data_IF_723666180122
#
_entry.id   IF_723666180122
#
_cell.length_a   1.000
_cell.length_b   1.000
_cell.length_c   1.000
_cell.angle_alpha   90.00
_cell.angle_beta   90.00
_cell.angle_gamma   90.00
#
_symmetry.space_group_name_H-M   'P 1'
#
loop_
_entity.id
_entity.type
_entity.pdbx_description
1 polymer ?
#
# COMPACT_ATOMS: atom_id res chain seq x y z
N UNK A 1 4.07 0.38 20.41
CA UNK A 1 4.64 0.06 18.95
C UNK A 1 3.53 -0.04 17.91
N UNK A 2 3.28 -1.26 18.53
CA UNK A 2 1.95 -1.50 17.09
C UNK A 2 0.55 -0.73 17.11
N UNK A 3 0.18 0.14 18.18
CA UNK A 3 -0.68 1.44 17.76
C UNK A 3 -0.14 2.47 16.53
N UNK A 4 1.32 2.89 16.68
CA UNK A 4 1.57 3.65 15.93
C UNK A 4 2.04 2.77 14.37
N UNK A 5 1.92 1.60 14.43
CA UNK A 5 1.97 0.89 13.25
C UNK A 5 1.13 0.42 12.45
N UNK A 6 -0.08 0.89 13.38
CA UNK A 6 -1.58 0.16 12.54
C UNK A 6 -1.98 1.84 12.03
N UNK A 7 -2.07 2.97 12.65
CA UNK A 7 -2.26 4.37 11.83
C UNK A 7 -1.62 4.68 10.55
N UNK A 8 -0.52 4.26 11.00
CA UNK A 8 0.58 4.17 10.10
C UNK A 8 0.30 3.27 8.58
N UNK A 9 -0.19 2.55 8.64
CA UNK A 9 -0.88 1.36 7.81
C UNK A 9 -1.87 2.27 7.35
N UNK A 10 -2.85 2.48 7.97
CA UNK A 10 -4.11 3.07 7.57
C UNK A 10 -3.90 4.60 6.49
N UNK A 11 -2.73 5.14 7.02
CA UNK A 11 -2.67 6.41 6.04
C UNK A 11 -2.01 6.18 5.20
N UNK A 12 -0.90 4.95 4.81
CA UNK A 12 -0.50 4.42 4.24
C UNK A 12 -1.56 3.78 3.04
N UNK A 13 -2.71 3.06 3.10
CA UNK A 13 -3.52 2.93 2.35
C UNK A 13 -3.97 3.75 1.89
N UNK A 14 -4.59 5.01 2.92
CA UNK A 14 -5.11 6.19 1.99
C UNK A 14 -4.58 6.55 1.21
N UNK A 15 -2.93 6.95 1.03
CA UNK A 15 -2.42 7.51 -0.11
C UNK A 15 -2.25 6.81 -1.33
N UNK A 16 -2.51 5.18 -1.23
CA UNK A 16 -2.36 4.26 -2.31
C UNK A 16 -3.47 4.91 -3.06
N UNK A 17 -4.38 5.50 -2.70
CA UNK A 17 -5.31 5.51 -3.87
C UNK A 17 -5.48 7.30 -3.65
N UNK A 18 -4.48 8.17 -3.35
CA UNK A 18 -4.70 9.58 -3.64
C UNK A 18 -4.77 9.65 -5.24
N UNK A 19 -5.39 11.22 -5.67
CA UNK A 19 -5.54 11.33 -6.63
C UNK A 19 -4.33 12.26 -7.41
N UNK A 20 -3.61 12.48 -6.46
CA UNK A 20 -1.53 13.22 -7.09
C UNK A 20 -0.89 11.63 -7.21
N UNK A 21 -0.61 11.21 -8.00
CA UNK A 21 0.76 10.63 -8.85
C UNK A 21 1.80 11.02 -7.68
N UNK A 22 2.58 11.39 -7.61
CA UNK A 22 3.79 11.29 -6.62
C UNK A 22 3.66 11.05 -5.32
N UNK A 23 2.41 11.45 -4.75
CA UNK A 23 1.87 10.91 -3.21
C UNK A 23 1.83 9.58 -3.34
N UNK A 24 1.25 8.62 -4.42
CA UNK A 24 1.21 7.25 -4.60
C UNK A 24 2.08 6.90 -5.10
N UNK A 25 2.91 6.97 -5.67
CA UNK A 25 4.56 6.92 -5.98
C UNK A 25 5.20 6.70 -4.43
N UNK A 26 4.41 7.58 -3.54
CA UNK A 26 5.97 8.08 -2.12
C UNK A 26 5.22 6.67 -1.43
N UNK A 27 3.86 6.97 -1.86
CA UNK A 27 3.06 5.38 -0.81
C UNK A 27 3.80 3.96 -1.25
N UNK A 28 3.89 3.60 -2.59
CA UNK A 28 4.17 2.50 -3.07
C UNK A 28 5.93 2.34 -2.17
N UNK A 29 6.46 3.37 -2.59
CA UNK A 29 8.22 3.46 -1.42
C UNK A 29 7.58 3.12 0.22
N UNK A 30 6.66 3.68 0.66
CA UNK A 30 6.56 3.14 1.77
C UNK A 30 6.44 2.16 2.28
N UNK A 31 5.14 1.49 1.73
CA UNK A 31 4.76 0.12 1.53
C UNK A 31 6.12 -1.21 1.61
N UNK A 32 7.29 -0.74 0.61
CA UNK A 32 8.16 -1.35 0.63
C UNK A 32 9.15 -1.79 1.96
N UNK A 33 9.44 -0.37 2.61
CA UNK A 33 10.17 0.45 3.88
C UNK A 33 9.30 -0.54 4.86
N UNK A 34 7.93 -0.07 5.21
CA UNK A 34 7.22 -1.32 5.77
C UNK A 34 6.80 -2.45 5.65
N UNK A 35 7.18 -3.44 4.96
CA UNK A 35 7.72 -4.92 4.59
C UNK A 35 9.11 -5.25 5.10
N UNK A 36 9.54 -4.31 4.18
CA UNK A 36 11.42 -4.48 5.18
C UNK A 36 11.27 -4.64 7.29
N UNK A 37 10.34 -3.88 7.72
CA UNK A 37 10.43 -3.56 8.96
C UNK A 37 9.81 -4.38 9.67
N UNK A 38 8.69 -4.91 9.05
CA UNK A 38 7.58 -5.93 9.60
C UNK A 38 7.53 -7.23 9.13
N UNK A 39 8.98 -7.83 8.14
CA UNK A 39 8.76 -8.75 6.96
C UNK A 39 7.47 -9.35 6.72
N UNK A 40 7.72 -10.39 5.94
CA UNK A 40 6.41 -11.31 5.22
C UNK A 40 5.59 -11.88 5.63
N UNK A 41 5.35 -11.79 6.37
CA UNK A 41 4.14 -12.58 7.26
C UNK A 41 3.05 -11.21 7.51
N UNK A 42 3.75 -10.61 8.04
CA UNK A 42 2.90 -9.20 8.35
C UNK A 42 2.47 -8.83 7.27
N UNK A 43 2.84 -8.88 5.73
CA UNK A 43 2.64 -8.32 4.64
C UNK A 43 2.10 -9.33 3.72
N UNK A 44 1.91 -10.59 3.81
CA UNK A 44 1.08 -11.81 3.43
C UNK A 44 -0.49 -11.43 4.09
N UNK A 45 -0.81 -11.32 5.56
CA UNK A 45 -1.76 -10.96 5.91
C UNK A 45 -2.51 -9.73 6.16
N UNK A 46 -1.40 -8.32 6.16
CA UNK A 46 -1.89 -6.96 5.90
C UNK A 46 -2.56 -5.98 4.56
N UNK A 47 -1.21 -6.43 3.63
CA UNK A 47 -0.55 -5.77 2.50
C UNK A 47 -0.98 -6.20 1.29
N UNK A 48 -1.07 -7.40 1.23
CA UNK A 48 -1.06 -8.12 -0.01
C UNK A 48 -2.49 -8.65 -0.13
N UNK A 49 -3.67 -8.58 0.72
CA UNK A 49 -5.36 -8.55 0.32
C UNK A 49 -5.63 -7.02 -0.30
N UNK A 50 -5.20 -6.31 0.63
CA UNK A 50 -5.28 -4.72 0.28
C UNK A 50 -5.20 -4.35 -1.37
N UNK A 51 -3.53 -4.61 -1.68
CA UNK A 51 -3.15 -4.29 -3.15
C UNK A 51 -3.84 -5.00 -4.12
N UNK A 52 -4.06 -6.40 -3.63
CA UNK A 52 -5.17 -7.18 -4.31
C UNK A 52 -6.38 -7.01 -5.25
N UNK A 53 -7.18 -6.56 -4.15
CA UNK A 53 -8.38 -5.56 -3.83
C UNK A 53 -8.20 -4.27 -4.99
N UNK A 54 -7.12 -3.49 -5.03
CA UNK A 54 -7.02 -2.25 -5.97
C UNK A 54 -6.41 -2.84 -7.49
N UNK A 55 -6.16 -4.19 -7.99
CA UNK A 55 -6.34 -4.74 -9.27
C UNK A 55 -7.63 -5.04 -9.32
N UNK A 56 -8.79 -4.66 -8.77
CA UNK A 56 -10.25 -4.79 -9.44
C UNK A 56 -10.85 -3.47 -9.68
N UNK A 57 -10.76 -2.83 -8.78
CA UNK A 57 -11.16 -1.26 -8.66
C UNK A 57 -11.48 -0.72 -9.84
N UNK A 58 -12.49 0.31 -10.26
CA UNK A 58 -13.16 0.85 -10.96
C UNK A 58 -11.98 1.65 -11.84
N UNK A 59 -11.75 2.56 -11.27
CA UNK A 59 -10.31 3.69 -11.17
C UNK A 59 -9.37 3.05 -11.71
N UNK A 60 -8.92 3.29 -12.98
CA UNK A 60 -7.68 3.17 -13.18
C UNK A 60 -6.05 3.37 -13.18
N UNK A 61 -6.68 4.26 -12.05
CA UNK A 61 -5.26 5.32 -11.71
C UNK A 61 -4.79 4.08 -10.43
N UNK A 62 -6.27 3.47 -9.70
CA UNK A 62 -5.84 2.58 -8.25
C UNK A 62 -5.37 0.81 -9.02
N UNK A 63 -5.76 0.89 -10.17
CA UNK A 63 -5.18 -0.33 -10.59
C UNK A 63 -3.74 -0.15 -11.43
N UNK A 64 -3.46 1.17 -11.85
CA UNK A 64 -2.14 1.02 -12.16
C UNK A 64 -1.23 0.97 -10.76
N UNK A 65 -1.80 1.89 -9.39
CA UNK A 65 -1.06 1.78 -8.22
C UNK A 65 -0.54 0.64 -7.86
N UNK A 66 -1.74 -0.76 -8.23
CA UNK A 66 -1.38 -2.29 -7.61
C UNK A 66 -0.03 -2.65 -8.76
N UNK A 67 0.11 -2.46 -9.63
CA UNK A 67 1.02 -3.06 -10.46
C UNK A 67 2.47 -2.37 -9.51
N UNK A 68 2.41 -0.89 -9.48
CA UNK A 68 3.57 -0.56 -8.57
C UNK A 68 4.21 -0.94 -6.95
N UNK A 69 2.82 -1.53 -6.88
CA UNK A 69 3.18 -2.07 -5.15
C UNK A 69 3.81 -3.64 -5.34
N UNK A 70 3.68 -4.29 -6.72
CA UNK A 70 4.25 -6.04 -7.21
C UNK A 70 5.15 -5.54 -8.12
N UNK A 71 5.65 -4.21 -8.71
CA UNK A 71 6.84 -4.86 -9.38
C UNK A 71 8.32 -4.47 -8.32
#
# INVERSE_FOLDING_TARGET
>A
VEFFDEQLNALCMTWLVDHVFAIREAATNNLKKLVEKFGTDWAQQTIIPKVIAMSRDQNYLHRMTCLFCIN
#
